data_IF_993637198623
#
_entry.id   IF_993637198623
#
_cell.length_a   1.000
_cell.length_b   1.000
_cell.length_c   1.000
_cell.angle_alpha   90.00
_cell.angle_beta   90.00
_cell.angle_gamma   90.00
#
_symmetry.space_group_name_H-M   'P 1'
#
loop_
_entity.id
_entity.type
_entity.pdbx_description
1 polymer ?
#
# COMPACT_ATOMS: atom_id res chain seq x y z
N UNK A 1 0.94 -15.90 -59.70
CA UNK A 1 1.65 -14.47 -59.12
C UNK A 1 1.98 -14.36 -57.67
N UNK A 2 3.18 -14.76 -56.67
CA UNK A 2 3.08 -14.52 -55.44
C UNK A 2 3.15 -14.81 -54.70
N UNK A 3 2.50 -15.96 -53.89
CA UNK A 3 3.48 -16.47 -53.01
C UNK A 3 2.94 -15.29 -51.46
N UNK A 4 3.04 -15.70 -50.16
CA UNK A 4 3.43 -17.01 -49.61
C UNK A 4 2.31 -16.72 -48.46
N UNK A 5 2.35 -18.08 -47.97
CA UNK A 5 1.99 -18.40 -45.94
C UNK A 5 2.64 -17.08 -45.35
N UNK A 6 1.90 -16.52 -44.46
CA UNK A 6 2.53 -16.17 -43.08
C UNK A 6 2.25 -17.32 -42.01
N UNK A 7 3.07 -18.02 -42.31
CA UNK A 7 3.07 -18.94 -40.79
C UNK A 7 4.29 -18.25 -40.16
N UNK A 8 4.27 -18.18 -39.03
CA UNK A 8 5.76 -18.15 -38.06
C UNK A 8 5.50 -16.58 -37.04
N UNK A 9 5.31 -17.06 -36.24
CA UNK A 9 5.34 -16.08 -34.82
C UNK A 9 4.54 -16.60 -33.69
N UNK A 10 4.33 -17.62 -33.53
CA UNK A 10 4.34 -18.10 -32.42
C UNK A 10 5.97 -19.36 -31.90
N UNK A 11 6.45 -18.34 -31.57
CA UNK A 11 7.70 -18.78 -30.94
C UNK A 11 7.20 -19.62 -29.77
N UNK A 12 8.43 -20.75 -30.00
CA UNK A 12 8.62 -21.87 -29.15
C UNK A 12 8.62 -20.71 -27.78
N UNK A 13 7.82 -21.10 -27.18
CA UNK A 13 7.70 -21.02 -25.70
C UNK A 13 7.97 -22.49 -25.31
N UNK A 14 9.43 -22.56 -24.60
CA UNK A 14 9.65 -23.68 -24.05
C UNK A 14 8.54 -24.49 -23.74
N UNK A 15 7.66 -25.58 -23.53
CA UNK A 15 6.24 -26.27 -23.00
C UNK A 15 6.37 -26.36 -21.65
N UNK A 16 7.70 -26.36 -20.83
CA UNK A 16 7.88 -26.22 -19.74
C UNK A 16 8.34 -24.61 -19.35
N UNK A 17 7.66 -23.67 -18.94
CA UNK A 17 7.59 -22.98 -18.28
C UNK A 17 8.13 -23.63 -16.78
N UNK A 18 9.11 -23.15 -16.05
CA UNK A 18 9.90 -23.19 -14.70
C UNK A 18 8.49 -23.51 -14.09
N UNK A 19 7.80 -24.63 -13.26
CA UNK A 19 6.33 -24.94 -12.96
C UNK A 19 6.20 -23.76 -11.82
N UNK A 20 7.00 -23.04 -10.95
CA UNK A 20 7.35 -21.79 -10.19
C UNK A 20 6.52 -20.58 -11.07
N UNK A 21 6.11 -20.50 -12.21
CA UNK A 21 5.88 -19.34 -12.80
C UNK A 21 4.74 -19.46 -13.27
N UNK A 22 4.23 -20.31 -13.12
CA UNK A 22 2.26 -20.87 -13.69
C UNK A 22 1.61 -20.14 -12.71
N UNK A 23 2.12 -19.87 -11.21
CA UNK A 23 1.17 -19.65 -9.85
C UNK A 23 1.12 -17.96 -10.33
N UNK A 24 2.60 -17.10 -10.59
CA UNK A 24 2.56 -15.99 -11.10
C UNK A 24 1.96 -15.36 -11.58
N UNK A 25 1.75 -16.32 -13.21
CA UNK A 25 1.18 -15.97 -14.51
C UNK A 25 -0.24 -15.53 -13.94
N UNK A 26 -1.12 -16.45 -13.34
CA UNK A 26 -2.31 -16.67 -12.64
C UNK A 26 -2.21 -15.49 -11.86
N UNK A 27 -1.31 -15.31 -11.03
CA UNK A 27 -1.20 -13.86 -10.08
C UNK A 27 -1.69 -12.47 -10.92
N UNK A 28 -0.62 -12.44 -11.63
CA UNK A 28 -0.60 -11.32 -13.22
C UNK A 28 -1.59 -11.46 -13.67
N UNK A 29 -2.58 -12.06 -13.98
CA UNK A 29 -3.75 -12.38 -14.63
C UNK A 29 -4.97 -12.06 -13.66
N UNK A 30 -4.80 -12.55 -12.65
CA UNK A 30 -5.96 -12.15 -11.79
C UNK A 30 -6.34 -10.18 -11.45
N UNK A 31 -4.87 -9.46 -11.68
CA UNK A 31 -4.88 -8.23 -11.64
C UNK A 31 -4.82 -7.61 -10.08
N UNK A 32 -4.74 -6.02 -10.39
CA UNK A 32 -4.49 -5.34 -9.37
C UNK A 32 -5.81 -5.23 -8.56
N UNK A 33 -5.54 -5.59 -6.87
CA UNK A 33 -7.21 -5.46 -6.44
C UNK A 33 -7.37 -4.27 -5.49
N UNK A 34 -8.30 -3.26 -5.00
CA UNK A 34 -8.82 -2.71 -3.73
C UNK A 34 -8.24 -3.79 -2.51
N UNK A 35 -9.18 -5.02 -2.73
CA UNK A 35 -8.98 -4.95 -1.31
C UNK A 35 -7.61 -6.08 -1.32
N UNK A 36 -7.07 -6.57 -1.77
CA UNK A 36 -5.51 -6.72 -1.62
C UNK A 36 -4.87 -5.56 -1.25
N UNK A 37 -5.19 -3.99 -1.78
CA UNK A 37 -4.36 -3.12 -1.40
C UNK A 37 -4.46 -2.66 0.06
N UNK A 38 -5.82 -2.45 0.75
CA UNK A 38 -6.28 -2.72 1.87
C UNK A 38 -5.70 -3.78 2.77
N UNK A 39 -5.60 -4.38 2.66
CA UNK A 39 -5.13 -5.64 3.44
C UNK A 39 -3.33 -5.65 3.87
N UNK A 40 -2.76 -5.16 2.17
CA UNK A 40 -1.28 -4.38 2.63
C UNK A 40 -1.27 -3.09 3.85
N UNK A 41 -2.15 -2.53 3.32
CA UNK A 41 -2.07 -1.15 4.19
C UNK A 41 -2.23 -1.46 5.45
N UNK A 42 -4.02 -2.53 5.87
CA UNK A 42 -3.73 -2.92 7.16
C UNK A 42 -3.13 -3.45 8.06
N UNK A 43 -2.52 -4.27 7.31
CA UNK A 43 -0.85 -4.93 7.97
C UNK A 43 0.35 -3.80 8.52
N UNK A 44 0.85 -3.05 7.53
CA UNK A 44 1.64 -2.37 7.86
C UNK A 44 0.64 -1.45 8.99
N UNK A 45 -0.14 -1.23 9.38
CA UNK A 45 -1.38 -0.41 10.08
C UNK A 45 -0.93 -0.62 12.09
N UNK A 46 -0.58 -2.24 12.10
CA UNK A 46 -0.98 -3.11 13.82
C UNK A 46 -1.92 -2.92 14.19
N UNK A 47 -3.33 -2.55 13.97
CA UNK A 47 -4.47 -2.54 14.57
C UNK A 47 -4.81 -1.18 14.88
N UNK A 48 -4.46 -0.17 15.03
CA UNK A 48 -4.30 1.36 15.55
C UNK A 48 -5.54 1.84 14.82
N UNK A 49 -5.52 1.64 13.79
CA UNK A 49 -6.76 2.45 12.87
C UNK A 49 -7.20 1.40 11.59
N UNK A 50 -7.83 1.26 10.86
CA UNK A 50 -8.24 0.80 9.63
C UNK A 50 -8.17 1.72 8.32
N UNK A 51 -7.73 1.17 7.64
CA UNK A 51 -8.00 2.12 6.11
C UNK A 51 -8.64 1.22 5.22
N UNK A 52 -9.81 2.27 4.13
CA UNK A 52 -11.09 2.11 3.43
C UNK A 52 -10.27 2.57 2.41
N UNK A 53 -10.86 2.19 1.04
CA UNK A 53 -10.92 2.90 -0.53
C UNK A 53 -11.03 3.75 -0.44
N UNK A 54 -10.87 5.19 -0.86
CA UNK A 54 -11.41 6.51 -0.81
C UNK A 54 -11.41 6.69 -2.80
N UNK A 55 -10.40 5.80 -2.92
CA UNK A 55 -10.43 6.04 -4.53
C UNK A 55 -9.26 5.45 -5.38
N UNK A 56 -9.78 4.56 -6.45
CA UNK A 56 -9.04 3.98 -7.81
C UNK A 56 -8.70 5.16 -8.95
N UNK A 57 -7.29 5.25 -9.23
CA UNK A 57 -7.24 5.75 -10.84
C UNK A 57 -5.76 5.27 -10.96
N UNK A 58 -5.44 5.71 -12.53
CA UNK A 58 -4.04 5.26 -12.90
C UNK A 58 -3.07 6.72 -13.20
N UNK A 59 -1.81 6.50 -12.89
CA UNK A 59 -1.27 7.35 -12.71
C UNK A 59 -0.85 7.05 -14.47
N UNK A 60 0.78 8.07 -14.28
CA UNK A 60 0.87 8.28 -15.53
C UNK A 60 1.48 7.83 -16.54
N UNK A 61 1.75 6.69 -16.14
CA UNK A 61 2.77 5.36 -16.54
C UNK A 61 1.34 4.23 -16.22
N UNK A 62 0.06 4.60 -16.59
CA UNK A 62 -0.84 3.86 -16.66
C UNK A 62 -1.02 2.67 -15.69
N UNK A 63 0.03 3.07 -14.59
CA UNK A 63 -0.49 1.83 -12.70
C UNK A 63 -1.23 2.30 -12.60
N UNK A 64 -1.91 1.42 -11.89
CA UNK A 64 -3.52 1.53 -10.88
C UNK A 64 -2.72 2.22 -9.64
N UNK A 65 -3.29 3.01 -9.15
CA UNK A 65 -3.28 3.55 -7.76
C UNK A 65 -4.53 3.25 -6.82
N UNK A 66 -4.27 3.08 -6.01
CA UNK A 66 -4.97 3.10 -4.59
C UNK A 66 -4.95 4.10 -3.68
N UNK A 67 -5.82 5.31 -3.36
CA UNK A 67 -5.55 6.40 -2.75
C UNK A 67 -6.56 5.23 -1.35
N UNK A 68 -6.03 5.20 -0.49
CA UNK A 68 -7.02 4.56 0.73
C UNK A 68 -6.88 6.37 2.12
N UNK A 69 -7.74 5.62 3.00
CA UNK A 69 -7.44 6.53 3.65
C UNK A 69 -8.00 6.14 5.19
N UNK A 70 -7.61 6.17 6.26
CA UNK A 70 -7.84 5.80 7.67
C UNK A 70 -9.17 5.97 8.23
N UNK A 71 -9.76 5.51 8.89
CA UNK A 71 -10.83 5.34 9.98
C UNK A 71 -10.66 6.77 11.01
N UNK A 72 -9.36 6.69 11.51
CA UNK A 72 -9.24 7.48 12.71
C UNK A 72 -9.14 9.40 12.14
N UNK A 73 -8.97 10.01 13.38
CA UNK A 73 -9.28 11.43 13.39
C UNK A 73 -7.99 12.01 13.80
N UNK A 74 -6.77 12.17 13.63
CA UNK A 74 -6.86 12.68 12.27
C UNK A 74 -6.72 11.42 10.97
N UNK A 75 -7.36 11.54 9.81
CA UNK A 75 -7.33 10.80 9.05
C UNK A 75 -5.53 11.12 7.93
N UNK A 76 -5.14 9.74 7.68
CA UNK A 76 -4.09 9.31 7.17
C UNK A 76 -4.57 8.84 5.65
N UNK A 77 -3.76 9.31 5.23
CA UNK A 77 -3.98 8.82 3.69
C UNK A 77 -2.59 8.15 3.40
N UNK A 78 -3.21 7.04 2.56
CA UNK A 78 -1.64 6.19 1.87
C UNK A 78 -2.03 6.00 0.22
N UNK A 79 -1.06 6.19 -0.76
CA UNK A 79 -1.11 5.97 -2.27
C UNK A 79 -0.48 4.78 -2.24
N UNK A 80 -0.89 3.77 -2.88
CA UNK A 80 -0.45 2.66 -2.79
C UNK A 80 -0.47 2.20 -4.38
N UNK A 81 0.49 2.31 -5.01
CA UNK A 81 0.82 1.79 -6.81
C UNK A 81 0.52 0.63 -6.96
N UNK A 82 -0.26 -0.65 -7.41
CA UNK A 82 0.17 -1.75 -7.72
C UNK A 82 1.70 -1.90 -9.36
N UNK A 83 2.48 -2.93 -8.51
CA UNK A 83 3.36 -3.76 -9.23
C UNK A 83 3.52 -4.98 -9.03
N UNK A 84 4.14 -5.68 -9.96
CA UNK A 84 4.32 -7.14 -9.82
C UNK A 84 5.66 -7.49 -10.71
N UNK A 85 6.45 -8.19 -9.41
CA UNK A 85 7.66 -9.35 -9.49
C UNK A 85 7.98 -10.57 -9.95
N UNK A 86 8.59 -10.61 -10.97
CA UNK A 86 8.44 -11.79 -11.92
C UNK A 86 9.86 -12.74 -11.11
N UNK A 87 10.92 -11.96 -10.73
CA UNK A 87 12.41 -12.71 -10.04
C UNK A 87 12.37 -12.03 -8.72
N UNK A 88 13.05 -12.89 -7.68
CA UNK A 88 13.25 -12.40 -7.06
C UNK A 88 14.48 -11.16 -6.61
N UNK A 89 14.05 -10.15 -5.86
CA UNK A 89 14.76 -8.82 -5.81
C UNK A 89 15.52 -8.65 -4.40
N UNK A 90 16.75 -8.51 -4.52
CA UNK A 90 17.81 -8.39 -3.32
C UNK A 90 17.05 -7.02 -2.86
N UNK A 91 17.40 -6.58 -1.56
CA UNK A 91 17.19 -5.25 -1.39
C UNK A 91 18.16 -5.25 -0.07
N UNK A 92 18.73 -3.67 -0.20
CA UNK A 92 19.85 -3.52 1.08
C UNK A 92 18.94 -2.01 1.57
N UNK A 93 18.61 -2.42 2.78
CA UNK A 93 18.24 -1.34 3.48
C UNK A 93 18.94 -0.59 4.76
N UNK A 94 19.05 0.53 5.00
CA UNK A 94 19.58 1.12 6.31
C UNK A 94 19.59 0.39 7.28
N UNK A 95 20.32 0.20 8.02
CA UNK A 95 20.06 -0.38 9.45
C UNK A 95 20.00 -2.36 9.47
N UNK A 96 19.66 -2.50 8.50
CA UNK A 96 19.96 -4.13 7.98
C UNK A 96 20.60 -4.69 8.04
N UNK A 97 21.89 -5.42 8.78
CA UNK A 97 23.11 -5.99 8.56
C UNK A 97 22.86 -6.93 7.17
N UNK A 98 21.86 -7.66 6.80
CA UNK A 98 21.99 -8.25 5.85
C UNK A 98 21.53 -8.12 4.60
N UNK A 99 21.70 -8.43 3.32
CA UNK A 99 20.44 -8.26 2.16
C UNK A 99 19.41 -9.23 2.49
N UNK A 100 17.81 -8.83 2.54
CA UNK A 100 16.93 -9.05 2.28
C UNK A 100 16.60 -9.39 1.24
N UNK A 101 15.76 -10.72 0.73
CA UNK A 101 14.97 -10.75 -0.64
C UNK A 101 13.67 -10.86 -0.93
N UNK A 102 13.16 -10.24 -1.54
CA UNK A 102 11.74 -9.92 -1.52
C UNK A 102 11.30 -10.85 -2.76
N UNK A 103 10.42 -11.53 -2.48
CA UNK A 103 9.52 -12.86 -3.36
C UNK A 103 8.81 -12.02 -4.39
N UNK A 104 9.02 -12.95 -5.45
CA UNK A 104 8.05 -12.93 -6.32
C UNK A 104 6.56 -12.66 -6.65
N UNK A 105 5.82 -11.77 -6.93
CA UNK A 105 4.75 -11.73 -6.84
C UNK A 105 4.01 -10.26 -7.25
N UNK A 106 2.46 -9.96 -6.24
CA UNK A 106 2.12 -8.76 -7.07
C UNK A 106 3.19 -7.73 -5.43
N UNK A 107 3.21 -6.37 -5.87
CA UNK A 107 3.69 -5.94 -4.58
C UNK A 107 2.72 -4.77 -4.79
N UNK A 108 2.85 -3.67 -3.46
CA UNK A 108 2.25 -1.88 -3.33
C UNK A 108 3.30 -1.17 -2.84
N UNK A 109 3.59 -0.34 -3.83
CA UNK A 109 4.97 1.08 -3.61
C UNK A 109 3.86 2.10 -2.94
N UNK A 110 4.38 2.41 -1.73
CA UNK A 110 3.94 3.59 -1.19
C UNK A 110 4.23 4.83 -2.05
N UNK A 111 3.17 5.49 -2.48
CA UNK A 111 3.93 6.69 -3.78
C UNK A 111 3.29 8.22 -3.33
N UNK A 112 2.87 8.24 -2.56
CA UNK A 112 2.95 9.67 -1.60
C UNK A 112 3.48 9.61 -0.03
N UNK A 113 4.57 8.48 0.11
CA UNK A 113 5.69 8.56 0.95
C UNK A 113 5.64 9.80 2.10
N UNK A 114 5.54 11.40 1.61
CA UNK A 114 5.98 12.12 2.24
C UNK A 114 4.69 12.49 2.40
N UNK A 115 3.46 13.05 2.13
CA UNK A 115 2.22 13.06 2.84
C UNK A 115 2.15 12.18 3.70
N UNK A 116 2.08 10.75 3.54
CA UNK A 116 1.58 9.81 4.73
C UNK A 116 2.41 10.01 5.95
N UNK A 117 4.22 10.34 5.70
CA UNK A 117 4.64 10.78 6.87
C UNK A 117 4.45 11.77 7.75
N UNK A 118 4.04 12.83 7.13
CA UNK A 118 3.12 14.17 7.76
C UNK A 118 2.45 13.78 8.77
N UNK A 119 1.11 13.23 7.92
CA UNK A 119 -0.14 12.59 8.10
C UNK A 119 -0.35 11.84 9.67
N UNK A 120 1.07 10.74 9.18
CA UNK A 120 1.07 10.03 10.29
C UNK A 120 1.79 10.55 11.69
N UNK A 121 2.18 11.82 11.71
CA UNK A 121 3.34 12.19 12.28
C UNK A 121 2.07 12.98 13.36
N UNK A 122 1.19 13.78 12.33
CA UNK A 122 0.27 14.61 12.85
C UNK A 122 -0.62 13.42 13.92
N UNK A 123 -1.42 12.42 13.18
CA UNK A 123 -1.97 11.45 13.60
C UNK A 123 -1.49 10.97 15.55
N UNK A 124 -0.10 10.69 15.40
CA UNK A 124 0.59 10.21 16.33
C UNK A 124 0.81 11.13 17.70
N UNK A 125 0.99 12.60 16.87
CA UNK A 125 1.12 13.71 18.23
C UNK A 125 -0.31 13.79 18.79
N UNK A 126 -1.27 13.60 18.47
CA UNK A 126 -2.69 13.78 18.55
C UNK A 126 -3.38 12.43 19.23
N UNK A 127 -2.74 11.37 19.27
CA UNK A 127 -2.86 10.12 20.06
C UNK A 127 -1.85 9.78 21.13
N UNK A 128 -0.67 10.33 20.82
CA UNK A 128 0.35 10.32 21.99
C UNK A 128 0.55 11.30 23.04
N UNK A 129 -0.03 12.24 22.57
CA UNK A 129 -0.52 13.13 23.50
C UNK A 129 -1.22 13.00 24.73
N UNK A 130 -0.75 12.52 25.99
CA UNK A 130 -2.24 11.98 26.63
C UNK A 130 -3.42 12.83 27.02
N UNK A 131 -4.60 12.46 26.92
CA UNK A 131 -5.52 12.99 27.65
C UNK A 131 -5.46 13.41 28.76
N UNK A 132 -4.49 14.60 28.80
CA UNK A 132 -3.61 15.27 29.92
C UNK A 132 -5.25 15.45 30.94
N UNK A 133 -5.07 15.05 32.52
CA UNK A 133 -6.10 15.01 33.19
C UNK A 133 -6.71 16.17 33.94
N UNK A 134 -6.53 17.25 33.02
CA UNK A 134 -6.78 19.12 33.58
C UNK A 134 -7.78 20.09 32.40
N UNK A 135 -8.02 19.51 30.95
CA UNK A 135 -8.73 20.05 29.90
C UNK A 135 -10.35 19.81 30.40
N UNK A 136 -10.49 19.07 31.53
CA UNK A 136 -12.14 19.68 31.76
C UNK A 136 -12.49 21.29 32.42
N UNK A 137 -13.49 21.83 32.23
CA UNK A 137 -13.69 23.32 32.46
C UNK A 137 -13.63 23.70 33.74
N UNK A 138 -12.98 24.85 34.16
CA UNK A 138 -13.54 26.27 33.84
C UNK A 138 -14.69 26.65 34.30
N UNK A 139 -14.19 27.77 35.26
CA UNK A 139 -14.84 28.36 36.27
C UNK A 139 -16.06 28.78 35.95
N UNK A 140 -16.79 28.32 37.16
CA UNK A 140 -18.17 29.31 37.41
C UNK A 140 -18.72 28.05 39.22
N UNK A 141 -18.56 28.58 40.03
CA UNK A 141 -19.31 30.52 40.76
C UNK A 141 -18.36 30.56 41.82
N UNK A 142 -18.25 31.99 41.50
CA UNK A 142 -18.63 33.04 42.92
C UNK A 142 -19.60 32.87 43.32
N UNK A 143 -19.57 33.52 44.82
CA UNK A 143 -19.70 34.11 46.19
C UNK A 143 -21.15 33.27 46.36
N UNK A 144 -21.36 33.19 47.33
CA UNK A 144 -22.23 34.28 48.86
C UNK A 144 -23.56 33.03 49.09
N UNK A 145 -23.67 33.06 50.38
CA UNK A 145 -24.62 32.80 51.28
C UNK A 145 -24.71 31.67 52.42
N UNK A 146 -24.46 31.49 53.59
CA UNK A 146 -25.28 32.99 54.48
C UNK A 146 -25.23 32.24 55.72
#
# INVERSE_FOLDING_TARGET
RHAALAAGAVLALPLCLPGWLLPLAVQRAMGPSAEAAIADANRGAGGDYTYSLEREYSDAEGRTVYRLVTDSDPAIHRELRYGFRWFPEMRAAPGIPLPYFLSPGPYYETVNDKEWREEYAEWRRVWELPHQPGARGGASDSEGRG
#
